data_IF_103962002002
#
_entry.id   IF_103962002002
#
_cell.length_a   1.000
_cell.length_b   1.000
_cell.length_c   1.000
_cell.angle_alpha   90.00
_cell.angle_beta   90.00
_cell.angle_gamma   90.00
#
_symmetry.space_group_name_H-M   'P 1'
#
loop_
_entity.id
_entity.type
_entity.pdbx_description
1 polymer ?
#
# COMPACT_ATOMS: atom_id res chain seq x y z
N UNK A 1 5.73 -4.05 -25.41
CA UNK A 1 4.53 -3.29 -24.74
C UNK A 1 4.91 -3.92 -23.47
N UNK A 2 5.14 -2.87 -22.91
CA UNK A 2 5.05 -3.10 -21.30
C UNK A 2 3.67 -1.95 -20.74
N UNK A 3 2.95 -2.24 -20.05
CA UNK A 3 1.61 -2.00 -19.94
C UNK A 3 1.30 -2.23 -18.24
N UNK A 4 0.43 -1.63 -17.64
CA UNK A 4 -0.40 -1.89 -16.56
C UNK A 4 -0.89 -3.91 -16.78
N UNK A 5 -0.09 -4.59 -15.68
CA UNK A 5 -0.47 -5.94 -15.18
C UNK A 5 -1.44 -5.77 -14.10
N UNK A 6 -2.73 -6.25 -14.97
CA UNK A 6 -3.95 -6.27 -14.15
C UNK A 6 -3.73 -7.35 -13.20
N UNK A 7 -3.43 -8.67 -13.60
CA UNK A 7 -3.40 -9.56 -12.96
C UNK A 7 -1.98 -9.57 -11.98
N UNK A 8 -0.94 -9.28 -11.86
CA UNK A 8 0.02 -8.29 -11.16
C UNK A 8 -0.42 -7.67 -9.81
N UNK A 9 -1.46 -6.39 -10.70
CA UNK A 9 -1.81 -5.80 -9.61
C UNK A 9 -3.37 -6.28 -8.37
N UNK A 10 -4.45 -7.03 -9.29
CA UNK A 10 -5.11 -8.46 -8.49
C UNK A 10 -4.31 -8.82 -7.61
N UNK A 11 -2.96 -9.57 -7.61
CA UNK A 11 -2.27 -10.00 -6.87
C UNK A 11 -2.10 -10.14 -5.83
N UNK A 12 -1.49 -8.31 -6.19
CA UNK A 12 -0.97 -7.47 -5.08
C UNK A 12 -1.88 -7.07 -4.23
N UNK A 13 -3.33 -6.74 -4.74
CA UNK A 13 -4.54 -6.56 -3.82
C UNK A 13 -4.81 -7.13 -2.85
N UNK A 14 -5.03 -8.87 -3.06
CA UNK A 14 -4.62 -9.80 -2.48
C UNK A 14 -4.02 -10.26 -1.53
N UNK A 15 -2.47 -9.92 -2.03
CA UNK A 15 -1.79 -9.81 -0.98
C UNK A 15 -1.73 -8.52 -0.10
N UNK A 16 -1.92 -8.03 -0.01
CA UNK A 16 -2.25 -7.02 1.14
C UNK A 16 -3.39 -7.14 1.83
N UNK A 17 -4.51 -7.61 1.57
CA UNK A 17 -5.62 -7.94 2.56
C UNK A 17 -5.36 -9.23 3.49
N UNK A 18 -4.23 -10.38 2.67
CA UNK A 18 -4.05 -11.56 3.49
C UNK A 18 -2.76 -11.41 4.28
N UNK A 19 -2.34 -9.96 4.16
CA UNK A 19 -1.29 -9.04 5.58
C UNK A 19 -1.54 -9.59 7.04
N UNK A 20 -0.69 -9.85 7.77
CA UNK A 20 -0.69 -10.66 9.51
C UNK A 20 -1.09 -9.23 9.99
N UNK A 21 -2.81 -9.12 9.70
CA UNK A 21 -2.77 -7.73 11.35
C UNK A 21 -2.07 -7.79 12.33
N UNK A 22 -1.65 -6.71 12.95
CA UNK A 22 -0.73 -6.58 14.24
C UNK A 22 -1.83 -6.33 15.38
N UNK A 23 -2.12 -7.12 16.15
CA UNK A 23 -2.83 -7.12 17.18
C UNK A 23 -3.97 -6.07 17.85
N UNK A 24 -2.81 -5.04 18.04
CA UNK A 24 -3.37 -3.57 18.66
C UNK A 24 -3.74 -3.05 17.04
N UNK A 25 -3.41 -3.32 15.85
CA UNK A 25 -4.08 -2.96 14.64
C UNK A 25 -5.69 -2.57 14.45
N UNK A 26 -5.80 -1.20 14.40
CA UNK A 26 -7.38 -0.80 14.16
C UNK A 26 -7.49 0.64 13.49
N UNK A 27 -8.85 1.30 12.89
CA UNK A 27 -9.25 2.55 12.73
C UNK A 27 -8.56 2.55 11.30
N UNK A 28 -8.53 3.79 10.37
CA UNK A 28 -8.86 3.64 8.83
C UNK A 28 -8.00 3.03 8.08
N UNK A 29 -6.73 3.17 8.37
CA UNK A 29 -6.04 2.09 7.74
C UNK A 29 -6.43 0.64 7.49
N UNK A 30 -6.73 -0.56 8.77
CA UNK A 30 -7.45 -1.25 9.08
C UNK A 30 -8.27 -1.95 8.45
N UNK A 31 -9.64 -0.99 8.68
CA UNK A 31 -10.74 -0.21 7.26
C UNK A 31 -10.93 -0.39 6.27
N UNK A 32 -9.45 0.05 5.90
CA UNK A 32 -9.02 0.07 3.95
C UNK A 32 -8.90 -1.09 3.95
N UNK A 33 -7.77 -2.02 4.31
CA UNK A 33 -7.46 -3.17 3.71
C UNK A 33 -8.48 -3.97 3.64
N UNK A 34 -9.55 -4.22 4.39
CA UNK A 34 -10.89 -4.74 4.44
C UNK A 34 -11.61 -4.71 3.14
N UNK A 35 -11.44 -3.55 2.61
CA UNK A 35 -12.33 -2.82 1.33
C UNK A 35 -11.60 -3.86 -0.03
N UNK A 36 -10.49 -3.97 0.28
CA UNK A 36 -9.55 -4.92 -0.85
C UNK A 36 -10.19 -6.10 -1.21
N UNK A 37 -10.32 -6.18 -2.31
CA UNK A 37 -11.17 -7.65 -3.06
C UNK A 37 -9.98 -8.68 -2.63
N UNK A 38 -11.17 -9.94 -2.42
CA UNK A 38 -10.70 -11.18 -1.93
C UNK A 38 -9.99 -12.41 -2.96
N UNK A 39 -11.41 -11.83 -3.71
CA UNK A 39 -10.87 -12.94 -5.08
C UNK A 39 -11.26 -12.37 -6.32
N UNK A 40 -10.32 -11.94 -6.73
CA UNK A 40 -9.90 -11.22 -7.99
C UNK A 40 -8.95 -11.85 -8.34
N UNK A 41 -9.05 -12.27 -10.18
CA UNK A 41 -7.92 -12.88 -10.84
C UNK A 41 -7.33 -11.64 -11.73
N UNK A 42 -7.94 -9.93 -12.11
CA UNK A 42 -7.12 -9.72 -12.53
C UNK A 42 -8.18 -7.98 -12.56
N UNK A 43 -7.75 -6.57 -12.35
CA UNK A 43 -8.08 -5.46 -11.79
C UNK A 43 -7.47 -4.78 -13.38
N UNK A 44 -8.79 -3.84 -13.21
CA UNK A 44 -8.30 -2.33 -14.23
C UNK A 44 -7.39 -1.57 -13.90
N UNK A 45 -6.73 -0.66 -13.62
CA UNK A 45 -5.96 0.05 -13.48
C UNK A 45 -6.17 1.06 -12.75
N UNK A 46 -7.52 2.20 -13.17
CA UNK A 46 -8.23 2.68 -12.10
C UNK A 46 -8.67 2.35 -11.15
N UNK A 47 -9.50 1.28 -11.00
CA UNK A 47 -10.05 0.46 -9.83
C UNK A 47 -8.38 0.11 -9.17
N UNK A 48 -7.50 -0.63 -9.38
CA UNK A 48 -6.21 -0.45 -8.28
C UNK A 48 -5.90 0.96 -8.23
N UNK A 49 -6.04 1.47 -8.78
CA UNK A 49 -5.51 3.07 -8.00
C UNK A 49 -6.67 3.66 -7.33
N UNK A 50 -8.02 3.42 -7.18
CA UNK A 50 -8.91 4.06 -6.29
C UNK A 50 -8.81 3.00 -5.03
N UNK A 51 -8.32 2.03 -4.94
CA UNK A 51 -8.10 1.62 -3.78
C UNK A 51 -6.64 1.74 -2.30
N UNK A 52 -5.85 2.72 -3.18
CA UNK A 52 -4.45 2.82 -2.77
C UNK A 52 -4.47 4.50 -3.08
N UNK A 53 -4.87 5.12 -3.51
CA UNK A 53 -4.66 6.69 -3.82
C UNK A 53 -5.16 7.31 -2.44
N UNK A 54 -6.22 7.07 -1.90
CA UNK A 54 -6.03 7.64 -0.03
C UNK A 54 -5.01 7.38 0.77
N UNK A 55 -3.93 6.57 0.44
CA UNK A 55 -2.61 6.20 1.12
C UNK A 55 -3.10 4.83 2.34
N UNK A 56 -4.01 4.79 2.45
CA UNK A 56 -4.56 4.75 4.21
C UNK A 56 -3.97 3.05 4.04
N UNK A 57 -4.29 2.29 2.64
CA UNK A 57 -3.86 0.57 2.50
C UNK A 57 -2.74 0.69 2.56
N UNK A 58 -1.39 1.80 2.25
CA UNK A 58 -0.24 1.89 2.41
C UNK A 58 0.40 2.03 3.81
N UNK A 59 -0.58 2.68 4.73
CA UNK A 59 -0.18 2.98 6.34
C UNK A 59 -0.76 1.47 6.98
N UNK A 60 -1.69 0.63 5.90
CA UNK A 60 -1.67 -1.07 6.58
C UNK A 60 -0.55 -1.79 6.17
N UNK A 61 0.25 -1.61 5.11
CA UNK A 61 0.83 -2.43 4.62
C UNK A 61 2.34 -2.01 6.14
N UNK A 62 2.74 -0.72 6.00
CA UNK A 62 3.88 -0.33 6.63
C UNK A 62 3.58 -0.96 8.16
N UNK A 63 2.50 -0.93 8.78
CA UNK A 63 1.89 -1.16 10.09
C UNK A 63 2.48 -3.15 10.04
N UNK A 64 1.89 -3.37 9.10
CA UNK A 64 2.20 -4.89 8.69
C UNK A 64 3.67 -5.49 8.64
N UNK A 65 4.24 -4.80 8.22
CA UNK A 65 5.48 -5.24 7.91
C UNK A 65 6.75 -4.81 9.11
N UNK A 66 6.06 -3.75 9.96
CA UNK A 66 6.66 -3.14 10.61
C UNK A 66 6.02 -2.50 12.01
N UNK A 67 5.59 -3.92 12.82
CA UNK A 67 4.69 -3.77 14.06
C UNK A 67 4.84 -2.06 14.69
N UNK A 68 6.36 -1.85 14.75
CA UNK A 68 6.55 -0.55 15.96
C UNK A 68 6.22 0.71 15.07
N UNK A 69 5.50 0.43 14.02
CA UNK A 69 5.03 1.79 13.75
C UNK A 69 3.54 1.56 14.12
N UNK A 70 3.18 0.58 14.66
CA UNK A 70 1.58 0.77 14.43
C UNK A 70 1.11 1.95 15.89
N UNK A 71 2.03 1.91 16.81
CA UNK A 71 1.43 3.63 17.59
C UNK A 71 1.70 4.62 16.65
N UNK A 72 2.88 5.00 15.83
CA UNK A 72 2.89 6.19 15.13
C UNK A 72 0.81 6.06 13.93
N UNK A 73 0.82 5.26 13.32
CA UNK A 73 -0.10 4.87 12.86
C UNK A 73 -1.65 5.33 12.90
N UNK A 74 -1.42 4.82 14.79
CA UNK A 74 -3.24 5.42 15.54
C UNK A 74 -3.07 6.80 16.21
N UNK A 75 -1.80 7.18 16.35
CA UNK A 75 -1.73 8.32 17.06
C UNK A 75 -2.12 9.59 16.35
N UNK A 76 -1.22 9.60 14.95
CA UNK A 76 -0.85 10.59 13.76
C UNK A 76 -2.39 11.00 13.18
N UNK A 77 -2.83 11.94 13.31
CA UNK A 77 -4.23 12.59 12.55
C UNK A 77 -3.66 12.78 10.96
N UNK A 78 -2.62 12.59 10.44
CA UNK A 78 -2.58 12.35 9.28
C UNK A 78 -3.24 10.70 7.92
N UNK A 79 -3.48 10.04 9.53
CA UNK A 79 -3.78 8.73 8.91
C UNK A 79 -5.98 8.49 9.41
N UNK A 80 -6.21 9.69 9.97
CA UNK A 80 -7.71 10.14 10.44
C UNK A 80 -8.12 10.51 8.84
N UNK A 81 -9.40 9.87 8.52
CA UNK A 81 -10.22 10.76 7.22
C UNK A 81 -10.52 11.93 7.67
N UNK A 82 -10.66 12.86 7.30
CA UNK A 82 -11.22 14.21 7.10
C UNK A 82 -11.97 14.45 6.06
N UNK A 83 -13.76 15.46 6.55
CA UNK A 83 -14.40 15.42 5.48
C UNK A 83 -14.62 16.44 5.51
N UNK A 84 -13.24 17.50 5.58
CA UNK A 84 -12.95 18.81 5.03
C UNK A 84 -12.21 18.25 3.22
N UNK A 85 -12.71 18.47 2.66
CA UNK A 85 -11.70 17.79 1.15
C UNK A 85 -10.59 18.11 0.93
N UNK A 86 -10.51 19.88 1.17
CA UNK A 86 -8.66 20.18 1.22
C UNK A 86 -7.91 19.35 2.20
N UNK A 87 -8.12 19.55 3.56
CA UNK A 87 -7.28 18.47 4.09
C UNK A 87 -7.22 17.13 3.66
N UNK A 88 -8.26 16.35 3.52
CA UNK A 88 -7.91 15.40 2.81
C UNK A 88 -7.19 14.86 1.80
N UNK A 89 -7.30 16.07 0.84
CA UNK A 89 -6.87 15.74 -0.35
C UNK A 89 -4.73 15.94 -0.03
N UNK A 90 -4.42 17.06 0.92
CA UNK A 90 -2.96 16.87 1.41
C UNK A 90 -2.98 16.11 2.34
N UNK A 91 -3.82 15.15 3.17
CA UNK A 91 -3.45 14.13 4.10
C UNK A 91 -3.00 13.01 3.35
N UNK A 92 -3.85 12.62 2.24
CA UNK A 92 -3.72 11.70 0.93
C UNK A 92 -2.35 11.35 0.82
N UNK A 93 -1.90 12.99 -0.31
CA UNK A 93 -0.69 12.97 -0.50
C UNK A 93 0.74 12.64 0.35
N UNK A 94 0.07 12.87 1.63
CA UNK A 94 1.71 12.90 2.66
C UNK A 94 1.15 11.35 2.98
N UNK A 95 0.12 10.81 3.03
CA UNK A 95 0.16 9.22 3.81
C UNK A 95 1.27 8.43 2.68
N UNK A 96 0.96 8.64 1.24
CA UNK A 96 1.24 8.19 0.24
C UNK A 96 3.22 8.49 0.38
N UNK A 97 3.37 9.67 0.45
CA UNK A 97 4.90 10.49 1.28
C UNK A 97 5.40 9.55 2.32
N UNK A 98 4.79 9.18 3.19
CA UNK A 98 5.07 8.33 4.44
C UNK A 98 5.82 6.74 3.88
N UNK A 99 4.97 6.52 3.27
CA UNK A 99 5.08 5.25 2.69
C UNK A 99 6.22 5.39 1.37
N UNK A 100 6.74 6.06 1.27
CA UNK A 100 7.30 6.00 0.30
C UNK A 100 9.15 6.56 0.98
N UNK A 101 9.07 7.03 1.67
CA UNK A 101 9.88 7.20 2.79
C UNK A 101 10.31 5.83 3.85
N UNK A 102 9.23 5.01 4.26
CA UNK A 102 9.63 4.22 4.57
C UNK A 102 9.88 2.98 3.87
N UNK A 103 9.82 3.13 2.26
CA UNK A 103 10.27 1.69 1.82
C UNK A 103 11.93 2.42 1.50
N UNK A 104 12.17 3.84 1.58
CA UNK A 104 13.84 4.74 1.71
C UNK A 104 14.16 3.74 2.51
N UNK A 105 14.03 3.38 4.11
CA UNK A 105 14.23 3.03 5.39
C UNK A 105 14.45 1.27 5.09
N UNK A 106 13.96 0.95 4.10
CA UNK A 106 14.12 -0.94 4.09
C UNK A 106 14.93 -1.08 2.50
N UNK A 107 15.52 -0.17 2.51
CA UNK A 107 17.06 -0.05 1.72
C UNK A 107 15.76 0.20 -0.28
N UNK A 108 15.00 0.44 -0.25
CA UNK A 108 14.50 0.30 -1.71
C UNK A 108 14.64 1.46 -2.38
N UNK A 109 15.53 1.72 -3.38
CA UNK A 109 16.26 3.03 -3.95
C UNK A 109 14.70 3.69 -4.54
N UNK A 110 15.04 5.25 -4.75
CA UNK A 110 13.42 5.90 -5.07
C UNK A 110 13.86 5.76 -6.31
N UNK A 111 14.94 5.47 -7.14
CA UNK A 111 14.69 4.54 -9.20
C UNK A 111 14.06 3.50 -8.89
N UNK A 112 13.28 2.77 -7.60
CA UNK A 112 12.62 1.84 -7.71
C UNK A 112 11.16 2.29 -7.38
N UNK A 113 10.52 3.30 -6.88
CA UNK A 113 9.92 3.52 -6.24
C UNK A 113 8.85 4.54 -7.28
N UNK A 114 7.84 4.75 -6.96
CA UNK A 114 6.57 5.23 -7.58
C UNK A 114 6.74 6.72 -7.24
N UNK A 115 6.36 7.67 -7.92
CA UNK A 115 5.77 8.96 -7.22
C UNK A 115 4.43 9.35 -6.62
N UNK A 116 4.10 10.60 -5.83
CA UNK A 116 3.11 10.68 -5.33
C UNK A 116 2.18 10.52 -6.71
N UNK A 117 2.37 12.03 -6.99
CA UNK A 117 1.26 11.65 -8.35
C UNK A 117 0.58 10.87 -9.26
N UNK A 118 2.05 9.74 -9.08
CA UNK A 118 1.90 8.31 -9.94
C UNK A 118 0.85 7.76 -9.46
N UNK A 119 0.80 7.65 -8.00
CA UNK A 119 -0.67 6.87 -7.77
C UNK A 119 -2.07 8.04 -6.68
N UNK A 120 -1.62 9.22 -6.59
CA UNK A 120 -2.94 10.00 -6.15
C UNK A 120 -3.48 10.50 -7.13
N UNK A 121 -2.79 11.00 -8.50
CA UNK A 121 -3.44 11.17 -9.33
C UNK A 121 -3.78 10.26 -10.35
N UNK A 122 -3.52 8.83 -10.22
CA UNK A 122 -3.68 7.85 -11.55
C UNK A 122 -2.51 7.91 -12.68
N UNK A 123 -1.03 8.80 -12.50
CA UNK A 123 -0.59 9.21 -13.25
C UNK A 123 0.19 7.96 -14.24
N UNK A 124 0.55 6.98 -13.47
CA UNK A 124 1.98 6.07 -13.59
C UNK A 124 1.82 5.10 -12.19
N UNK A 125 -0.32 3.81 -13.04
CA UNK A 125 -0.18 2.84 -12.22
C UNK A 125 0.33 2.01 -12.47
N UNK A 126 0.90 1.46 -13.74
CA UNK A 126 2.04 0.51 -14.05
C UNK A 126 3.47 0.67 -12.86
N UNK A 127 4.23 1.73 -12.67
CA UNK A 127 5.14 1.78 -11.95
C UNK A 127 4.41 1.55 -10.37
N UNK A 128 3.48 1.90 -9.91
CA UNK A 128 3.16 1.54 -8.07
C UNK A 128 2.83 0.52 -8.35
N UNK A 129 2.62 -0.80 -9.77
CA UNK A 129 2.34 -2.33 -9.21
C UNK A 129 4.03 -2.44 -9.17
N UNK A 130 4.51 -1.93 -10.53
CA UNK A 130 5.95 -2.57 -9.90
C UNK A 130 6.63 -2.40 -8.56
N UNK A 131 6.62 -1.69 -7.86
CA UNK A 131 6.82 -1.06 -7.27
C UNK A 131 6.87 -1.83 -5.72
N UNK A 132 5.37 -2.07 -5.40
CA UNK A 132 4.58 -2.99 -4.75
C UNK A 132 5.10 -4.19 -5.19
N UNK A 133 5.45 -5.21 -6.20
CA UNK A 133 5.89 -6.14 -6.43
C UNK A 133 6.77 -6.74 -5.84
N UNK A 134 7.98 -5.74 -5.96
CA UNK A 134 9.30 -5.60 -5.35
C UNK A 134 9.37 -6.10 -3.68
N UNK A 135 8.35 -5.21 -3.40
CA UNK A 135 7.32 -4.67 -1.77
C UNK A 135 7.57 -6.24 -1.47
N UNK A 136 6.15 -7.01 -2.43
CA UNK A 136 6.23 -8.84 -1.93
C UNK A 136 7.23 -9.64 -2.12
N UNK A 137 8.15 -9.41 -2.86
CA UNK A 137 9.41 -9.71 -3.33
C UNK A 137 10.44 -9.58 -1.69
N UNK A 138 10.30 -8.90 -1.31
CA UNK A 138 11.46 -8.47 -0.36
C UNK A 138 11.28 -8.84 0.90
N UNK A 139 9.27 -9.18 1.48
CA UNK A 139 9.11 -9.69 2.62
C UNK A 139 9.36 -11.26 2.51
N UNK A 140 9.34 -11.71 1.48
CA UNK A 140 9.39 -13.31 2.04
C UNK A 140 11.29 -13.24 2.52
N UNK A 141 12.00 -12.06 2.60
CA UNK A 141 13.41 -12.20 3.21
C UNK A 141 13.52 -11.20 4.66
N UNK A 142 12.11 -10.89 5.15
CA UNK A 142 11.97 -9.94 6.15
C UNK A 142 11.98 -11.36 7.29
N UNK A 143 13.04 -11.42 8.32
CA UNK A 143 12.60 -12.63 9.46
C UNK A 143 11.50 -12.30 10.31
N UNK A 144 10.05 -12.30 10.67
CA UNK A 144 9.06 -12.47 11.17
C UNK A 144 7.69 -11.70 10.49
N UNK A 145 7.99 -11.48 8.55
CA UNK A 145 7.30 -11.01 8.39
C UNK A 145 6.84 -12.21 7.20
N UNK A 146 5.34 -12.64 7.10
CA UNK A 146 4.47 -13.84 6.49
C UNK A 146 3.87 -13.50 5.57
N UNK A 147 4.36 -12.67 4.26
CA UNK A 147 3.22 -12.86 3.58
C UNK A 147 3.09 -13.34 2.69
N UNK A 148 1.88 -13.75 2.29
CA UNK A 148 1.34 -15.29 1.46
C UNK A 148 2.42 -15.69 0.29
N UNK A 149 3.07 -16.55 0.35
CA UNK A 149 3.96 -17.22 -0.75
C UNK A 149 3.20 -17.28 -1.93
N UNK A 150 1.66 -17.73 -2.13
CA UNK A 150 1.32 -18.26 -3.00
C UNK A 150 0.78 -17.23 -4.12
N UNK A 151 1.42 -16.02 -3.72
CA UNK A 151 0.88 -14.57 -4.65
C UNK A 151 2.56 -14.12 -5.19
N UNK A 152 3.42 -14.76 -5.04
CA UNK A 152 4.92 -13.96 -5.36
C UNK A 152 5.42 -14.74 -7.15
N UNK A 153 4.68 -15.61 -7.36
CA UNK A 153 5.01 -16.21 -9.00
C UNK A 153 4.14 -15.75 -9.53
#
# INVERSE_FOLDING_TARGET
MSGFDSEAAARILRWIRALKKPPSMHGPCWEASKKLPQDVQSIGSNEFGDYLKDGLALGYIMACLDPTLVHEVLENPIWEVSDKTTFEKLRQKERIRLFLQFLTSLNIESSDQFSVSGLNEKLDLERVVQCLREVTLMVGHLNGCTGPVEFQN
#
